data_IF_678290700981
#
_entry.id   IF_678290700981
#
_cell.length_a   1.000
_cell.length_b   1.000
_cell.length_c   1.000
_cell.angle_alpha   90.00
_cell.angle_beta   90.00
_cell.angle_gamma   90.00
#
_symmetry.space_group_name_H-M   'P 1'
#
loop_
_entity.id
_entity.type
_entity.pdbx_description
1 polymer ?
#
# COMPACT_ATOMS: atom_id res chain seq x y z
N UNK A 1 -6.43 12.01 -3.12
CA UNK A 1 -6.53 10.71 -3.31
C UNK A 1 -5.20 10.22 -3.74
N UNK A 2 -3.81 10.62 -4.17
CA UNK A 2 -2.86 10.11 -4.07
C UNK A 2 -2.07 9.83 -2.29
N UNK A 3 -2.49 10.52 -1.48
CA UNK A 3 -1.81 9.83 -0.18
C UNK A 3 -2.77 8.30 0.22
N UNK A 4 -3.57 8.65 0.07
CA UNK A 4 -4.77 7.25 0.32
C UNK A 4 -4.77 6.04 -0.49
N UNK A 5 -4.02 6.10 -1.82
CA UNK A 5 -3.91 4.99 -2.69
C UNK A 5 -1.96 4.66 -2.16
N UNK A 6 -0.83 5.56 -1.83
CA UNK A 6 0.06 5.13 -1.26
C UNK A 6 0.29 4.62 -0.15
N UNK A 7 -0.79 4.60 0.72
CA UNK A 7 -0.76 4.17 2.19
C UNK A 7 -0.93 2.63 1.42
N UNK A 8 -1.72 2.06 1.09
CA UNK A 8 -1.66 0.44 0.74
C UNK A 8 -1.22 0.16 -0.44
N UNK A 9 0.56 0.21 0.44
CA UNK A 9 1.91 -0.37 -0.52
C UNK A 9 1.72 -1.68 -0.46
N UNK A 10 2.45 -2.40 -1.53
CA UNK A 10 2.13 -4.33 -2.10
C UNK A 10 2.23 -4.88 -0.71
N UNK A 11 3.17 -4.14 0.27
CA UNK A 11 3.57 -5.27 2.01
C UNK A 11 2.18 -5.29 2.54
N UNK A 12 2.14 -3.71 2.46
CA UNK A 12 0.72 -4.40 3.54
C UNK A 12 -0.86 -4.89 2.45
N UNK A 13 -0.53 -5.33 1.36
CA UNK A 13 -1.67 -6.18 0.58
C UNK A 13 -0.98 -7.89 0.70
N UNK A 14 -0.02 -7.86 0.62
CA UNK A 14 0.20 -9.19 0.65
C UNK A 14 0.73 -10.24 2.11
N UNK A 15 1.08 -9.07 3.13
CA UNK A 15 1.61 -9.44 4.65
C UNK A 15 0.29 -9.95 5.14
N UNK A 16 -0.83 -9.14 5.53
CA UNK A 16 -1.79 -9.33 6.04
C UNK A 16 -3.12 -11.11 5.64
N UNK A 17 -3.24 -11.09 4.00
CA UNK A 17 -3.74 -12.87 3.84
C UNK A 17 -2.61 -13.35 4.52
N UNK A 18 -1.23 -13.71 4.21
CA UNK A 18 -0.24 -14.32 4.37
C UNK A 18 -0.56 -14.78 6.34
N UNK A 19 -0.03 -13.58 7.16
CA UNK A 19 -0.70 -13.70 8.57
C UNK A 19 -2.23 -14.78 8.94
N UNK A 20 -3.45 -13.65 8.33
CA UNK A 20 -4.69 -14.51 8.43
C UNK A 20 -4.32 -16.02 7.91
N UNK A 21 -3.43 -16.75 7.03
CA UNK A 21 -3.32 -17.89 6.48
C UNK A 21 -3.28 -18.73 7.52
N UNK A 22 -1.91 -17.94 8.07
CA UNK A 22 -1.07 -19.07 8.91
C UNK A 22 -1.55 -19.60 10.35
N UNK A 23 -2.41 -18.35 10.80
CA UNK A 23 -2.44 -18.22 12.28
C UNK A 23 -4.31 -17.92 12.36
N UNK A 24 -4.98 -17.79 11.44
CA UNK A 24 -6.57 -17.88 11.06
C UNK A 24 -7.09 -16.48 12.39
N UNK A 25 -7.95 -16.68 12.84
CA UNK A 25 -8.52 -15.80 13.68
C UNK A 25 -7.82 -14.83 15.41
N UNK A 26 -6.91 -15.68 15.48
CA UNK A 26 -5.98 -15.34 16.99
C UNK A 26 -5.50 -14.35 16.78
N UNK A 27 -4.91 -13.47 15.49
CA UNK A 27 -4.44 -12.00 15.56
C UNK A 27 -5.44 -10.84 14.97
N UNK A 28 -6.41 -11.07 15.44
CA UNK A 28 -7.94 -10.51 14.59
C UNK A 28 -7.70 -9.51 15.61
N UNK A 29 -7.35 -9.27 17.00
CA UNK A 29 -7.23 -8.32 17.45
C UNK A 29 -6.29 -7.42 17.49
N UNK A 30 -4.98 -7.75 17.13
CA UNK A 30 -3.50 -7.02 16.68
C UNK A 30 -4.20 -6.16 15.69
N UNK A 31 -4.68 -6.99 14.71
CA UNK A 31 -4.86 -6.10 13.29
C UNK A 31 -6.01 -4.59 13.63
N UNK A 32 -6.86 -4.87 14.49
CA UNK A 32 -7.67 -3.92 15.01
C UNK A 32 -6.62 -2.56 15.76
N UNK A 33 -5.74 -3.12 16.57
CA UNK A 33 -5.14 -2.53 17.22
C UNK A 33 -4.15 -1.52 16.59
N UNK A 34 -3.63 -2.28 15.59
CA UNK A 34 -2.73 -1.55 14.17
C UNK A 34 -3.58 -0.92 13.49
N UNK A 35 -4.85 -0.72 13.33
CA UNK A 35 -5.44 0.40 12.28
C UNK A 35 -5.78 1.46 13.07
N UNK A 36 -6.27 1.32 14.48
CA UNK A 36 -6.11 2.22 15.28
C UNK A 36 -4.95 2.80 16.11
N UNK A 37 -4.42 2.25 16.09
CA UNK A 37 -2.97 3.31 16.19
C UNK A 37 -2.41 3.75 15.18
N UNK A 38 -1.87 3.23 13.61
CA UNK A 38 -1.93 4.17 12.80
C UNK A 38 -2.69 5.34 12.28
N UNK A 39 -3.90 5.26 12.74
CA UNK A 39 -5.13 5.97 12.66
C UNK A 39 -4.53 7.25 13.72
N UNK A 40 -4.12 6.88 14.81
CA UNK A 40 -4.00 8.23 16.17
C UNK A 40 -2.53 8.93 15.73
N UNK A 41 -1.92 7.71 15.25
CA UNK A 41 -0.33 8.67 14.61
C UNK A 41 -0.36 9.39 13.12
N UNK A 42 -1.25 9.10 12.60
CA UNK A 42 -1.44 10.07 11.54
C UNK A 42 -2.03 11.00 11.54
N UNK A 43 -2.97 10.84 12.62
CA UNK A 43 -3.78 12.29 12.90
C UNK A 43 -3.24 13.31 13.70
N UNK A 44 -2.31 12.84 14.82
CA UNK A 44 -1.23 13.33 15.48
C UNK A 44 -0.06 13.88 14.51
N UNK A 45 0.35 13.56 13.74
CA UNK A 45 1.58 13.83 12.72
C UNK A 45 0.35 15.01 11.60
N UNK A 46 -0.49 15.24 11.04
CA UNK A 46 -1.34 15.61 10.73
C UNK A 46 -1.96 17.11 11.17
N UNK A 47 -2.14 17.40 12.87
CA UNK A 47 -1.99 17.86 13.74
C UNK A 47 -1.00 18.59 13.67
N UNK A 48 0.57 18.05 13.98
CA UNK A 48 1.28 18.69 13.77
C UNK A 48 1.90 19.82 12.60
N UNK A 49 1.69 18.92 11.46
CA UNK A 49 1.93 19.64 10.89
C UNK A 49 1.08 21.13 10.06
N UNK A 50 -0.13 21.13 10.64
CA UNK A 50 -1.33 22.00 10.70
C UNK A 50 -1.36 22.84 11.31
N UNK A 51 -0.36 22.97 12.78
CA UNK A 51 -0.80 23.36 13.44
C UNK A 51 0.89 24.58 13.74
N UNK A 52 2.47 23.46 13.41
CA UNK A 52 3.47 24.33 13.43
C UNK A 52 3.74 24.87 11.65
N UNK A 53 3.00 24.87 11.00
CA UNK A 53 3.54 24.77 9.55
C UNK A 53 4.74 24.06 8.95
N UNK A 54 5.25 23.61 9.94
CA UNK A 54 6.75 23.00 9.58
C UNK A 54 6.82 21.54 9.29
N UNK A 55 7.38 21.02 8.84
CA UNK A 55 7.85 19.61 8.74
C UNK A 55 7.98 18.60 9.57
N UNK A 56 7.35 17.31 10.09
CA UNK A 56 7.84 16.60 10.71
C UNK A 56 9.32 16.45 10.56
N UNK A 57 10.04 16.44 10.10
CA UNK A 57 11.52 16.19 9.82
C UNK A 57 11.94 17.42 10.62
N UNK A 58 11.28 19.24 10.27
CA UNK A 58 11.98 20.16 11.01
C UNK A 58 11.09 19.94 12.31
N UNK A 59 10.09 19.37 12.68
CA UNK A 59 10.01 19.40 13.72
C UNK A 59 11.13 17.72 14.71
N UNK A 60 11.24 16.96 14.19
CA UNK A 60 12.30 16.02 14.84
C UNK A 60 13.65 16.59 14.62
N UNK A 61 14.77 17.74 14.43
CA UNK A 61 15.87 18.51 14.39
C UNK A 61 15.53 19.46 15.40
N UNK A 62 14.33 20.03 15.90
CA UNK A 62 14.46 20.70 16.99
C UNK A 62 14.34 19.78 18.77
N UNK A 63 14.39 18.48 18.14
CA UNK A 63 14.29 17.89 19.75
C UNK A 63 15.71 17.93 20.41
N UNK A 64 16.23 18.27 21.98
CA UNK A 64 17.22 18.06 22.34
C UNK A 64 18.34 16.94 21.86
N UNK A 65 19.11 16.65 21.32
CA UNK A 65 19.92 15.45 21.10
C UNK A 65 21.22 16.14 19.83
N UNK A 66 21.94 15.16 19.86
CA UNK A 66 23.78 15.84 19.20
C UNK A 66 23.09 15.86 17.65
N UNK A 67 23.28 16.56 16.93
CA UNK A 67 22.77 17.07 15.78
C UNK A 67 22.27 16.01 14.49
N UNK A 68 21.20 16.57 14.63
CA UNK A 68 20.50 15.45 13.65
C UNK A 68 20.39 13.97 14.15
N UNK A 69 20.49 13.75 14.90
CA UNK A 69 20.83 12.06 15.21
C UNK A 69 19.09 11.57 15.02
N UNK A 70 18.17 12.24 15.18
CA UNK A 70 16.78 11.61 15.32
C UNK A 70 16.18 11.98 13.46
N UNK A 71 16.65 12.56 12.94
CA UNK A 71 16.70 12.82 11.44
C UNK A 71 17.20 11.46 10.73
N UNK A 72 18.31 11.06 10.91
CA UNK A 72 19.07 9.46 10.29
C UNK A 72 18.69 8.69 11.29
N UNK A 73 17.87 8.53 12.49
CA UNK A 73 17.26 6.89 12.84
C UNK A 73 16.22 7.11 11.82
N UNK A 74 15.31 7.95 11.63
CA UNK A 74 13.97 7.78 10.32
C UNK A 74 14.64 7.70 9.29
N UNK A 75 15.23 8.33 8.74
CA UNK A 75 16.02 8.01 7.26
C UNK A 75 16.62 6.74 6.67
N UNK A 76 17.21 6.12 7.99
CA UNK A 76 17.94 4.94 7.14
C UNK A 76 16.83 4.07 7.71
N UNK A 77 15.92 3.71 8.15
CA UNK A 77 14.79 2.39 8.10
C UNK A 77 13.74 2.89 7.05
N UNK A 78 13.79 4.35 6.88
CA UNK A 78 12.67 4.36 5.63
C UNK A 78 13.17 4.23 4.41
N UNK A 79 14.70 4.41 4.13
CA UNK A 79 15.25 3.71 2.92
C UNK A 79 15.17 2.51 2.60
N UNK A 80 15.70 1.90 3.52
CA UNK A 80 15.06 0.02 3.41
C UNK A 80 14.01 -0.43 3.25
N UNK A 81 12.30 0.33 3.74
CA UNK A 81 11.63 -0.14 3.75
C UNK A 81 10.93 0.12 2.33
N UNK A 82 11.14 1.41 1.61
CA UNK A 82 11.16 1.69 0.41
C UNK A 82 11.56 1.03 -0.62
N UNK A 83 12.98 0.88 -0.16
CA UNK A 83 13.09 -0.28 -1.51
C UNK A 83 12.27 -1.40 -0.94
N UNK A 84 12.04 -1.89 0.02
CA UNK A 84 11.83 -3.53 -0.28
C UNK A 84 9.95 -3.22 -0.43
N UNK A 85 9.25 -1.80 -0.05
CA UNK A 85 7.90 -1.44 -1.07
C UNK A 85 7.99 -1.71 -2.50
N UNK A 86 8.95 -0.72 -3.07
CA UNK A 86 9.53 -0.93 -4.43
C UNK A 86 9.72 -2.13 -5.12
N UNK A 87 10.54 -2.79 -4.75
CA UNK A 87 10.49 -4.11 -4.84
C UNK A 87 9.33 -5.04 -5.13
N UNK A 88 8.51 -4.57 -4.05
CA UNK A 88 7.23 -6.00 -3.50
C UNK A 88 5.93 -5.28 -4.42
N UNK A 89 6.03 -4.15 -4.76
CA UNK A 89 5.19 -3.60 -5.68
C UNK A 89 5.76 -4.09 -7.11
N UNK A 90 7.44 -3.97 -7.84
CA UNK A 90 7.52 -4.45 -9.01
C UNK A 90 7.46 -6.19 -9.39
N UNK A 91 7.85 -6.59 -8.18
CA UNK A 91 7.57 -7.79 -8.31
C UNK A 91 5.93 -8.74 -8.45
N UNK A 92 5.27 -7.77 -7.87
CA UNK A 92 3.26 -8.41 -7.84
C UNK A 92 2.92 -8.04 -9.66
N UNK A 93 3.88 -6.76 -9.82
CA UNK A 93 3.40 -6.61 -11.47
C UNK A 93 4.00 -7.65 -12.04
N UNK A 94 5.21 -7.64 -11.91
CA UNK A 94 6.40 -8.89 -12.93
C UNK A 94 4.90 -10.07 -13.14
N UNK A 95 4.47 -10.48 -12.23
CA UNK A 95 4.18 -11.65 -11.94
C UNK A 95 2.43 -11.81 -12.74
N UNK A 96 1.74 -10.38 -12.48
CA UNK A 96 0.61 -10.43 -13.36
C UNK A 96 1.39 -10.38 -14.79
N UNK A 97 2.41 -9.65 -15.18
CA UNK A 97 2.69 -9.52 -16.50
C UNK A 97 2.86 -11.24 -17.54
N UNK A 98 3.48 -12.06 -16.90
CA UNK A 98 3.84 -13.25 -16.77
C UNK A 98 2.60 -14.09 -17.31
N UNK A 99 1.21 -13.75 -16.23
CA UNK A 99 0.44 -14.24 -16.43
C UNK A 99 -0.46 -14.20 -18.16
N UNK A 100 0.03 -12.95 -18.87
CA UNK A 100 -0.54 -12.37 -20.48
C UNK A 100 0.79 -12.76 -20.90
N UNK A 101 1.80 -12.48 -20.93
CA UNK A 101 3.02 -12.97 -21.75
C UNK A 101 3.98 -13.81 -20.92
N UNK A 102 4.21 -14.89 -22.16
CA UNK A 102 4.94 -16.05 -21.36
C UNK A 102 6.49 -15.88 -21.52
N UNK A 103 6.96 -15.84 -20.06
CA UNK A 103 8.20 -15.32 -19.96
C UNK A 103 8.60 -15.49 -18.85
N UNK A 104 10.03 -15.49 -18.85
CA UNK A 104 11.04 -15.55 -17.43
C UNK A 104 10.56 -14.43 -16.06
N UNK A 105 10.01 -14.83 -15.41
CA UNK A 105 9.61 -13.38 -13.86
C UNK A 105 11.02 -12.45 -14.23
N UNK A 106 12.06 -12.59 -14.31
CA UNK A 106 12.97 -12.02 -13.31
C UNK A 106 13.47 -10.88 -14.48
N UNK A 107 12.99 -11.28 -15.61
CA UNK A 107 13.15 -10.38 -16.83
C UNK A 107 12.36 -9.19 -17.00
N UNK A 108 10.88 -9.89 -16.46
CA UNK A 108 9.85 -8.54 -16.34
C UNK A 108 9.68 -7.71 -15.00
N UNK A 109 10.06 -8.28 -13.99
CA UNK A 109 10.95 -7.25 -13.20
C UNK A 109 11.47 -5.96 -13.15
N UNK A 110 12.80 -6.48 -14.49
CA UNK A 110 13.22 -5.08 -14.36
C UNK A 110 13.02 -4.80 -15.56
N UNK A 111 11.97 -4.81 -16.37
CA UNK A 111 11.67 -4.01 -17.89
C UNK A 111 10.51 -3.46 -17.08
N UNK A 112 9.74 -4.00 -16.36
CA UNK A 112 8.43 -2.89 -15.43
C UNK A 112 9.65 -1.98 -14.46
N UNK A 113 10.52 -2.17 -13.34
CA UNK A 113 10.86 -1.36 -12.97
C UNK A 113 11.87 -0.20 -13.91
N UNK A 114 12.24 -0.46 -14.74
CA UNK A 114 12.64 0.26 -16.24
C UNK A 114 11.27 1.68 -16.65
N UNK A 115 10.40 0.91 -16.99
CA UNK A 115 9.50 1.32 -17.57
C UNK A 115 8.63 2.41 -16.43
N UNK A 116 8.81 2.02 -15.26
CA UNK A 116 8.34 3.12 -14.27
C UNK A 116 9.14 4.26 -14.53
N UNK A 117 10.42 3.91 -14.23
CA UNK A 117 11.42 5.02 -13.91
C UNK A 117 11.36 5.90 -15.14
N UNK A 118 11.35 5.72 -16.21
CA UNK A 118 11.35 6.43 -17.31
C UNK A 118 10.16 7.15 -18.02
N UNK A 119 9.03 6.58 -17.07
CA UNK A 119 7.56 7.18 -17.18
C UNK A 119 7.77 8.67 -16.22
N UNK A 120 8.48 8.43 -14.71
CA UNK A 120 8.70 9.26 -14.00
C UNK A 120 9.65 10.41 -14.06
N UNK A 121 10.57 10.10 -15.06
CA UNK A 121 11.33 11.39 -15.41
C UNK A 121 10.56 12.04 -16.75
N UNK A 122 9.58 11.78 -17.07
CA UNK A 122 8.86 12.71 -17.97
C UNK A 122 7.66 13.90 -17.44
N UNK A 123 7.57 13.54 -16.25
CA UNK A 123 7.16 14.85 -15.13
C UNK A 123 5.98 14.95 -15.51
N UNK A 124 5.00 14.25 -15.94
CA UNK A 124 3.35 14.26 -16.36
C UNK A 124 2.80 13.36 -15.69
N UNK A 125 2.81 13.67 -14.12
CA UNK A 125 2.38 12.96 -12.72
C UNK A 125 0.85 13.01 -13.31
N UNK A 126 0.20 14.66 -13.65
CA UNK A 126 -1.03 14.59 -13.73
C UNK A 126 -1.99 13.52 -14.63
N UNK A 127 -1.28 12.70 -15.10
CA UNK A 127 -1.43 12.12 -16.57
C UNK A 127 -1.61 10.34 -15.68
N UNK A 128 -0.52 10.42 -15.07
CA UNK A 128 -0.39 9.02 -14.13
C UNK A 128 -1.43 9.18 -12.82
N UNK A 129 -2.00 10.26 -12.35
CA UNK A 129 -3.04 10.07 -11.63
C UNK A 129 -4.35 9.39 -12.18
N UNK A 130 -4.68 10.01 -13.42
CA UNK A 130 -6.13 10.32 -13.90
C UNK A 130 -6.18 8.80 -14.11
N UNK A 131 -5.23 8.25 -14.83
CA UNK A 131 -4.88 6.52 -15.12
C UNK A 131 -5.44 6.12 -14.05
N UNK A 132 -4.68 5.82 -12.81
CA UNK A 132 -4.95 5.05 -11.85
C UNK A 132 -5.72 5.63 -10.77
N UNK A 133 -6.04 6.70 -11.22
CA UNK A 133 -7.84 6.84 -10.33
C UNK A 133 -8.80 6.25 -11.46
N UNK A 134 -8.75 6.47 -12.80
CA UNK A 134 -9.69 5.27 -13.36
C UNK A 134 -9.82 3.42 -13.08
N UNK A 135 -8.40 3.33 -13.09
CA UNK A 135 -7.88 1.29 -12.50
C UNK A 135 -8.88 1.86 -11.32
N UNK A 136 -8.45 2.08 -9.99
CA UNK A 136 -8.95 2.07 -9.42
C UNK A 136 -10.34 2.10 -8.84
N UNK A 137 -11.13 2.79 -9.59
CA UNK A 137 -12.72 3.40 -10.02
C UNK A 137 -13.44 2.31 -10.47
N UNK A 138 -12.75 1.78 -11.37
CA UNK A 138 -13.03 0.09 -12.52
C UNK A 138 -13.13 -1.17 -11.24
N UNK A 139 -11.70 -1.25 -10.55
CA UNK A 139 -11.60 -2.14 -9.94
C UNK A 139 -12.58 -2.57 -8.53
N UNK A 140 -12.98 -0.91 -7.99
CA UNK A 140 -13.63 -1.02 -7.20
C UNK A 140 -14.90 -1.26 -7.55
N UNK A 141 -15.37 -1.05 -8.95
CA UNK A 141 -16.70 -1.40 -9.62
C UNK A 141 -16.86 -3.15 -9.75
N UNK A 142 -15.86 -3.46 -10.23
CA UNK A 142 -15.49 -4.41 -10.50
C UNK A 142 -16.02 -5.86 -9.35
N UNK A 143 -15.41 -5.66 -8.28
CA UNK A 143 -15.86 -6.15 -6.47
C UNK A 143 -17.11 -6.10 -6.19
N UNK A 144 -17.46 -4.75 -6.63
CA UNK A 144 -18.81 -4.80 -6.45
C UNK A 144 -20.06 -5.31 -6.75
N UNK A 145 -19.74 -5.61 -8.42
CA UNK A 145 -20.54 -6.56 -8.86
C UNK A 145 -20.14 -8.05 -8.87
N UNK A 146 -19.40 -8.24 -8.73
CA UNK A 146 -18.92 -9.86 -7.93
C UNK A 146 -19.53 -10.18 -6.93
N UNK A 147 -19.73 -8.88 -5.78
CA UNK A 147 -20.19 -9.25 -4.66
C UNK A 147 -22.08 -9.35 -4.77
N UNK A 148 -22.29 -8.43 -5.53
CA UNK A 148 -23.90 -8.59 -6.07
C UNK A 148 -24.04 -10.10 -6.59
N UNK A 149 -23.33 -10.45 -7.43
CA UNK A 149 -23.62 -11.70 -8.47
C UNK A 149 -23.22 -12.60 -7.33
N UNK A 150 -22.48 -12.61 -6.38
CA UNK A 150 -22.43 -13.84 -5.21
C UNK A 150 -23.58 -13.83 -4.57
N UNK A 151 -24.07 -12.77 -4.15
CA UNK A 151 -25.14 -12.80 -2.99
C UNK A 151 -26.46 -13.25 -3.96
N UNK A 152 -26.37 -13.54 -5.23
CA UNK A 152 -27.98 -14.05 -6.44
C UNK A 152 -27.47 -15.33 -6.62
N UNK A 153 -26.07 -15.73 -5.90
CA UNK A 153 -25.60 -17.46 -6.20
C UNK A 153 -26.17 -18.40 -5.29
N UNK A 154 -27.43 -19.32 -5.91
CA UNK A 154 -27.64 -20.18 -4.92
C UNK A 154 -26.86 -20.71 -3.88
N UNK A 155 -25.62 -20.96 -4.26
CA UNK A 155 -24.87 -21.67 -2.78
C UNK A 155 -24.84 -20.83 -1.79
N UNK A 156 -24.97 -19.60 -1.55
CA UNK A 156 -24.24 -18.65 -0.32
C UNK A 156 -25.71 -18.90 0.38
N UNK A 157 -26.57 -18.98 0.02
CA UNK A 157 -28.21 -19.34 0.66
C UNK A 157 -28.36 -20.12 1.74
N UNK A 158 -27.65 -21.21 0.90
CA UNK A 158 -27.11 -23.01 1.27
C UNK A 158 -26.13 -22.90 2.77
N UNK A 159 -25.40 -22.13 2.77
CA UNK A 159 -24.61 -22.12 4.25
C UNK A 159 -24.68 -21.35 4.91
N UNK A 160 -26.01 -20.32 4.56
CA UNK A 160 -26.68 -18.92 5.71
C UNK A 160 -27.16 -20.12 6.84
N UNK A 161 -27.88 -21.49 6.20
CA UNK A 161 -29.46 -21.68 6.68
C UNK A 161 -28.60 -23.07 7.53
N UNK A 162 -27.13 -23.25 7.65
CA UNK A 162 -26.41 -24.54 8.64
C UNK A 162 -25.78 -23.40 9.63
N UNK A 163 -25.73 -22.66 10.08
CA UNK A 163 -25.28 -21.41 11.33
C UNK A 163 -26.59 -21.13 11.95
#
# INVERSE_FOLDING_TARGET
>A
MFIAASAGGAGEILFPPRVGSLYGYTFVWAMIAAVLLKWFVNREIGRFAVCTGATILDGFKKLPGPKNWAVWLILIPQLFVSVGSVAGLAGAAATATVLVLPGDPRYWMVVVVITTMTILLWGRYAWLEKIATVMASLLSGLSCWQDSFLLLSPSFIYYSLQV
#
